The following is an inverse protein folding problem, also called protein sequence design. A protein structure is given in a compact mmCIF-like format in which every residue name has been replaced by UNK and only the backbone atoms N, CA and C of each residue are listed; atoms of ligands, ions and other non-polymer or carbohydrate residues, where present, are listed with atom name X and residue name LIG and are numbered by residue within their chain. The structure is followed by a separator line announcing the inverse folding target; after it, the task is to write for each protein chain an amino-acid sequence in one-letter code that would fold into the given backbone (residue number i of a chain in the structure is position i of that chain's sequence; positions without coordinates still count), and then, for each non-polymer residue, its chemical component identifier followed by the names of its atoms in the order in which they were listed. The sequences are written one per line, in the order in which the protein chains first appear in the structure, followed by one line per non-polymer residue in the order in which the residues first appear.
data_IF_745146021142
#
_entry.id   IF_745146021142
#
_cell.length_a   1.000
_cell.length_b   1.000
_cell.length_c   1.000
_cell.angle_alpha   90.00
_cell.angle_beta   90.00
_cell.angle_gamma   90.00
#
_symmetry.space_group_name_H-M   'P 1'
#
loop_
_entity.id
_entity.type
_entity.pdbx_description
1 polymer ?
#
# COMPACT_ATOMS: atom_id res chain seq x y z
N UNK A 1 -21.99 -6.50 5.38
CA UNK A 1 -21.71 -5.47 4.60
C UNK A 1 -20.58 -4.93 3.89
N UNK A 2 -19.59 -4.70 4.74
CA UNK A 2 -18.12 -4.96 4.76
C UNK A 2 -17.83 -6.25 3.39
N UNK A 3 -17.75 -7.40 3.83
CA UNK A 3 -17.50 -8.29 2.42
C UNK A 3 -17.71 -7.56 1.25
N UNK A 4 -19.11 -6.86 1.08
CA UNK A 4 -19.19 -6.75 0.09
C UNK A 4 -18.89 -4.95 -0.65
N UNK A 5 -18.53 -4.47 0.69
CA UNK A 5 -17.62 -3.43 -0.37
C UNK A 5 -16.25 -3.89 -0.85
N UNK A 6 -15.58 -5.03 0.33
CA UNK A 6 -14.45 -5.29 -0.08
C UNK A 6 -14.43 -5.69 -1.83
N UNK A 7 -15.78 -6.38 -2.07
CA UNK A 7 -15.43 -7.00 -3.31
C UNK A 7 -15.78 -5.83 -4.47
N UNK A 8 -16.25 -5.22 -3.79
CA UNK A 8 -16.55 -3.48 -4.92
C UNK A 8 -15.30 -2.52 -5.25
N UNK A 9 -14.39 -2.48 -3.75
CA UNK A 9 -13.36 -2.23 -4.23
C UNK A 9 -12.48 -3.40 -5.08
N UNK A 10 -12.10 -4.10 -4.70
CA UNK A 10 -11.63 -4.98 -5.45
C UNK A 10 -11.75 -5.32 -7.20
N UNK A 11 -12.95 -5.04 -7.30
CA UNK A 11 -13.25 -4.98 -8.92
C UNK A 11 -12.84 -3.69 -9.64
N UNK A 12 -13.23 -2.59 -8.65
CA UNK A 12 -12.96 -0.69 -8.98
C UNK A 12 -11.08 -1.26 -9.20
N UNK A 13 -10.02 -1.76 -8.17
CA UNK A 13 -8.99 -1.47 -8.26
C UNK A 13 -8.32 -2.65 -9.98
N UNK A 14 -9.30 -3.81 -10.25
CA UNK A 14 -8.96 -4.61 -11.04
C UNK A 14 -9.58 -4.02 -12.43
N UNK A 15 -10.54 -2.86 -12.40
CA UNK A 15 -11.06 -2.36 -13.53
C UNK A 15 -9.84 -0.99 -13.60
N UNK A 16 -9.30 -0.17 -12.55
CA UNK A 16 -8.34 0.94 -12.98
C UNK A 16 -6.89 0.51 -13.31
N UNK A 17 -6.41 -1.23 -12.56
CA UNK A 17 -5.34 -1.37 -13.57
C UNK A 17 -5.42 -1.72 -15.05
N UNK A 18 -6.76 -2.31 -15.52
CA UNK A 18 -7.01 -2.27 -16.86
C UNK A 18 -6.72 -1.07 -17.68
N UNK A 19 -7.31 0.23 -17.08
CA UNK A 19 -7.36 0.75 -17.48
C UNK A 19 -6.33 1.81 -17.75
N UNK A 20 -5.20 2.19 -16.75
CA UNK A 20 -3.86 2.63 -16.77
C UNK A 20 -2.75 1.57 -17.32
N UNK A 21 -3.55 0.10 -17.39
CA UNK A 21 -2.06 -0.55 -17.53
C UNK A 21 -2.48 -0.87 -19.67
N UNK A 22 -3.88 -0.67 -20.03
CA UNK A 22 -3.82 -0.61 -21.47
C UNK A 22 -2.64 0.55 -22.19
N UNK A 23 -3.09 1.75 -21.75
CA UNK A 23 -2.30 3.02 -22.43
C UNK A 23 -1.03 3.63 -22.10
N UNK A 24 -0.37 2.33 -21.82
CA UNK A 24 1.12 3.14 -20.94
C UNK A 24 1.96 3.14 -21.74
N UNK A 25 2.56 3.74 -22.23
CA UNK A 25 3.91 3.93 -23.43
C UNK A 25 4.88 3.11 -22.89
N UNK A 26 5.26 3.31 -21.00
CA UNK A 26 6.37 2.83 -20.63
C UNK A 26 6.62 0.94 -21.10
N UNK A 27 5.45 0.49 -20.59
CA UNK A 27 4.64 -0.97 -20.18
C UNK A 27 4.77 -1.29 -22.25
N UNK A 28 4.63 -0.62 -23.07
CA UNK A 28 4.60 -1.21 -24.42
C UNK A 28 6.12 -1.14 -24.84
N UNK A 29 7.29 -0.29 -24.51
CA UNK A 29 8.40 -0.66 -25.01
C UNK A 29 8.76 -1.27 -24.13
N UNK A 30 8.62 -2.22 -23.30
CA UNK A 30 8.95 -2.90 -22.31
C UNK A 30 8.93 -4.34 -22.96
N UNK A 31 7.54 -4.32 -23.79
CA UNK A 31 6.94 -5.16 -24.10
C UNK A 31 6.67 -6.29 -23.34
N UNK A 32 5.91 -5.80 -22.27
CA UNK A 32 5.44 -6.24 -21.19
C UNK A 32 3.73 -6.32 -21.77
N UNK A 33 3.45 -7.09 -21.58
CA UNK A 33 1.88 -7.51 -21.97
C UNK A 33 0.88 -7.09 -21.55
N UNK A 34 -0.15 -6.86 -21.37
CA UNK A 34 -1.03 -6.72 -20.37
C UNK A 34 -2.27 -8.02 -19.70
N UNK A 35 -2.12 -8.92 -20.37
CA UNK A 35 -2.44 -10.42 -19.71
C UNK A 35 -0.94 -11.01 -18.32
N UNK A 36 0.43 -10.44 -18.90
CA UNK A 36 1.46 -10.15 -17.93
C UNK A 36 1.25 -10.04 -16.42
N UNK A 37 0.33 -8.46 -16.71
CA UNK A 37 0.54 -7.36 -15.06
C UNK A 37 -0.68 -8.34 -14.76
N UNK A 38 -2.04 -8.37 -15.72
CA UNK A 38 -3.31 -9.46 -14.62
C UNK A 38 -2.42 -10.86 -14.17
N UNK A 39 -2.05 -11.37 -14.49
CA UNK A 39 -1.11 -12.52 -13.84
C UNK A 39 -0.32 -12.33 -12.69
N UNK A 40 0.35 -11.33 -12.86
CA UNK A 40 1.43 -10.29 -11.58
C UNK A 40 0.04 -9.62 -11.01
N UNK A 41 -1.03 -9.50 -11.17
CA UNK A 41 -1.93 -8.70 -10.21
C UNK A 41 -2.34 -10.08 -9.17
N UNK A 42 -3.07 -11.10 -9.83
CA UNK A 42 -3.03 -12.33 -8.84
C UNK A 42 -2.18 -12.38 -7.62
N UNK A 43 -0.63 -12.63 -8.08
CA UNK A 43 0.11 -12.73 -7.12
C UNK A 43 0.29 -11.87 -6.41
N UNK A 44 0.21 -10.06 -6.77
CA UNK A 44 0.35 -9.56 -6.07
C UNK A 44 -0.57 -9.35 -4.88
N UNK A 45 -1.76 -9.86 -4.95
CA UNK A 45 -3.27 -9.82 -4.65
C UNK A 45 -2.57 -10.83 -3.00
N UNK A 46 -2.24 -11.97 -3.81
CA UNK A 46 -1.91 -13.30 -2.50
C UNK A 46 -0.81 -12.96 -1.84
N UNK A 47 0.77 -12.15 -2.23
CA UNK A 47 1.42 -12.04 -1.51
C UNK A 47 1.15 -10.94 -0.68
N UNK A 48 0.14 -9.85 -0.69
CA UNK A 48 0.10 -8.48 0.18
C UNK A 48 -0.91 -9.28 0.88
N UNK A 49 -1.72 -10.46 0.86
CA UNK A 49 -2.47 -10.83 2.06
C UNK A 49 -1.68 -11.87 3.10
N UNK A 50 -0.62 -12.59 2.53
CA UNK A 50 0.46 -12.84 3.61
C UNK A 50 1.02 -12.04 4.31
N UNK A 51 1.44 -11.16 3.07
CA UNK A 51 2.45 -9.84 4.17
C UNK A 51 1.80 -9.19 5.33
N UNK A 52 0.32 -8.98 5.04
CA UNK A 52 -0.36 -8.09 5.57
C UNK A 52 -0.91 -8.77 6.84
N UNK A 53 -0.97 -10.12 7.01
CA UNK A 53 -1.40 -11.52 7.86
C UNK A 53 -0.18 -11.53 8.71
N UNK A 54 1.54 -11.53 8.16
CA UNK A 54 2.71 -11.92 8.95
C UNK A 54 3.10 -10.78 10.01
N UNK A 55 2.68 -9.37 9.16
CA UNK A 55 2.35 -8.14 9.90
C UNK A 55 1.85 -7.84 11.32
N UNK A 56 0.49 -8.50 10.59
CA UNK A 56 -0.25 -8.55 12.11
C UNK A 56 0.10 -9.70 12.81
N UNK A 57 0.68 -10.26 13.08
CA UNK A 57 0.94 -11.45 13.81
C UNK A 57 1.79 -11.35 14.27
N UNK A 58 3.38 -10.72 13.79
CA UNK A 58 4.18 -9.99 14.66
C UNK A 58 4.32 -8.49 15.52
N UNK A 59 2.81 -7.82 14.93
CA UNK A 59 2.47 -6.99 15.81
C UNK A 59 1.47 -7.28 16.89
N UNK A 60 0.93 -8.25 17.37
CA UNK A 60 -0.01 -8.63 18.31
C UNK A 60 0.35 -10.02 19.11
N UNK A 61 1.48 -11.04 18.66
CA UNK A 61 2.92 -11.66 19.11
C UNK A 61 1.31 -12.64 19.81
N UNK A 62 0.32 -12.69 18.49
CA UNK A 62 -0.66 -13.69 18.23
C UNK A 62 -0.34 -14.81 17.87
N UNK A 63 0.72 -16.09 18.35
CA UNK A 63 0.84 -17.31 18.08
C UNK A 63 0.19 -18.55 17.75
N UNK A 64 -1.23 -18.08 17.94
CA UNK A 64 -2.52 -18.93 17.11
C UNK A 64 -2.76 -18.38 16.04
N UNK A 65 -2.54 -17.89 15.32
CA UNK A 65 -2.16 -17.06 14.19
C UNK A 65 -1.36 -18.06 13.01
N UNK A 66 -0.47 -18.39 13.74
CA UNK A 66 0.89 -19.32 13.10
C UNK A 66 0.05 -20.61 12.64
N UNK A 67 -1.15 -21.04 13.23
CA UNK A 67 -1.63 -22.58 13.06
C UNK A 67 -2.19 -22.05 10.87
N UNK A 68 -1.75 -23.12 9.86
CA UNK A 68 -1.76 -22.57 8.19
C UNK A 68 -3.69 -22.35 8.84
N UNK A 69 -4.76 -23.23 9.15
CA UNK A 69 -5.67 -23.09 8.85
C UNK A 69 -6.55 -21.82 9.39
N UNK A 70 -6.09 -21.45 10.22
CA UNK A 70 -6.29 -20.22 11.67
C UNK A 70 -5.84 -19.10 10.40
N UNK A 71 -4.78 -19.24 10.13
CA UNK A 71 -3.86 -17.86 8.99
C UNK A 71 -5.08 -17.34 7.76
N UNK A 72 -5.21 -18.60 7.22
CA UNK A 72 -6.28 -18.55 6.32
C UNK A 72 -7.78 -17.95 6.84
N UNK A 73 -7.83 -18.10 7.37
CA UNK A 73 -9.81 -18.13 8.10
C UNK A 73 -9.70 -16.81 8.98
N UNK A 74 -9.49 -16.10 7.55
CA UNK A 74 -9.99 -14.48 7.90
C UNK A 74 -11.05 -14.45 8.51
N UNK A 75 -12.01 -15.07 8.26
CA UNK A 75 -13.80 -14.13 8.58
C UNK A 75 -14.21 -14.91 10.30
N UNK A 76 -13.45 -15.65 10.90
CA UNK A 76 -13.37 -15.71 12.20
C UNK A 76 -12.18 -15.25 12.98
N UNK A 77 -11.12 -15.23 12.39
CA UNK A 77 -10.09 -14.21 12.56
C UNK A 77 -9.33 -13.04 11.58
N UNK A 78 -10.25 -12.01 12.20
CA UNK A 78 -9.89 -11.01 11.43
C UNK A 78 -8.70 -10.56 11.57
N UNK A 79 -7.90 -9.85 11.14
CA UNK A 79 -6.53 -9.33 11.44
C UNK A 79 -5.56 -9.16 10.10
N UNK A 80 -5.35 -7.97 9.53
CA UNK A 80 -4.64 -7.65 8.30
C UNK A 80 -4.11 -6.05 8.39
N UNK A 81 -2.56 -6.26 8.63
CA UNK A 81 -2.08 -5.00 8.67
C UNK A 81 -1.58 -4.27 7.25
N UNK A 82 -2.09 -2.74 6.92
CA UNK A 82 -2.23 -2.05 5.60
C UNK A 82 -1.13 -2.17 4.90
N UNK A 83 -0.15 -1.91 6.15
CA UNK A 83 1.61 -1.67 5.65
C UNK A 83 1.82 -3.27 5.33
N UNK A 84 1.84 -4.08 5.95
CA UNK A 84 2.11 -5.37 5.69
C UNK A 84 1.37 -5.84 4.20
N UNK A 85 0.58 -5.58 4.12
CA UNK A 85 -0.64 -5.58 2.58
C UNK A 85 0.43 -4.66 1.33
N UNK A 86 0.46 -3.95 1.76
CA UNK A 86 1.33 -2.28 0.50
C UNK A 86 2.77 -3.58 0.63
N UNK A 87 2.89 -3.74 1.66
CA UNK A 87 4.94 -4.00 1.18
C UNK A 87 5.18 -5.73 0.39
N UNK A 88 4.15 -6.48 1.24
CA UNK A 88 3.75 -7.82 0.48
C UNK A 88 3.77 -7.68 -1.12
N UNK A 89 2.58 -6.57 -1.49
CA UNK A 89 2.53 -6.49 -3.03
C UNK A 89 3.44 -5.87 -3.48
N UNK A 90 4.36 -4.79 -3.21
CA UNK A 90 5.37 -4.01 -3.49
C UNK A 90 6.63 -5.11 -3.93
N UNK A 91 6.85 -6.02 -3.20
CA UNK A 91 7.74 -7.10 -3.28
C UNK A 91 7.15 -7.96 -3.84
N UNK A 92 6.74 -8.64 -3.89
CA UNK A 92 6.05 -9.47 -5.31
C UNK A 92 6.42 -8.76 -6.54
N UNK A 93 6.25 -7.41 -6.81
CA UNK A 93 6.28 -6.44 -8.19
C UNK A 93 7.74 -6.94 -8.68
N UNK A 94 8.59 -6.05 -7.31
CA UNK A 94 9.93 -5.99 -7.54
C UNK A 94 10.41 -7.91 -7.73
N UNK A 95 10.28 -8.60 -7.04
CA UNK A 95 10.80 -10.12 -7.76
C UNK A 95 10.57 -10.32 -8.75
N UNK A 96 9.28 -10.81 -9.53
CA UNK A 96 8.83 -10.73 -10.49
C UNK A 96 9.25 -9.71 -11.41
N UNK A 97 9.32 -8.65 -11.71
CA UNK A 97 9.83 -7.27 -12.39
C UNK A 97 10.94 -6.86 -12.30
N UNK A 98 12.10 -7.27 -10.91
CA UNK A 98 12.84 -5.91 -10.91
C UNK A 98 14.48 -6.01 -11.60
N UNK A 99 14.11 -6.79 -12.75
CA UNK A 99 15.24 -7.19 -13.77
C UNK A 99 14.54 -5.40 -14.72
N UNK A 100 13.73 -5.25 -15.29
CA UNK A 100 12.49 -4.89 -16.17
C UNK A 100 13.05 -3.40 -15.80
N UNK A 101 13.57 -2.37 -16.55
CA UNK A 101 13.23 -1.23 -16.60
C UNK A 101 12.15 0.00 -15.64
N UNK A 102 11.24 -0.77 -16.09
CA UNK A 102 10.02 -0.32 -16.20
C UNK A 102 9.21 -0.73 -14.27
N UNK A 103 9.95 -1.48 -13.74
CA UNK A 103 9.61 -1.64 -12.37
C UNK A 103 8.67 -0.11 -11.49
N UNK A 104 9.18 0.51 -11.63
CA UNK A 104 9.19 1.88 -11.07
C UNK A 104 7.75 2.07 -11.74
N UNK A 105 7.54 1.79 -13.14
CA UNK A 105 6.16 2.41 -13.74
C UNK A 105 5.02 1.53 -13.06
N UNK A 106 5.78 0.49 -13.00
CA UNK A 106 4.50 -1.17 -12.42
C UNK A 106 3.93 -0.75 -11.45
N UNK A 107 4.94 -0.36 -10.59
CA UNK A 107 4.84 0.13 -8.61
C UNK A 107 3.88 1.27 -8.47
N UNK A 108 4.09 2.16 -9.37
CA UNK A 108 3.43 3.48 -9.66
C UNK A 108 1.44 2.81 -10.15
N UNK A 109 1.86 2.30 -11.38
CA UNK A 109 0.33 1.31 -11.99
C UNK A 109 -0.50 1.05 -10.61
N UNK A 110 0.28 0.30 -10.10
CA UNK A 110 -0.04 -0.74 -8.91
C UNK A 110 -0.55 0.26 -7.67
N UNK A 111 0.03 1.04 -7.79
CA UNK A 111 -0.13 1.70 -6.37
C UNK A 111 -1.48 2.43 -6.17
N UNK A 112 -1.68 3.06 -7.62
CA UNK A 112 -2.52 3.65 -8.22
C UNK A 112 -3.95 2.82 -8.30
N UNK A 113 -4.23 1.77 -8.74
CA UNK A 113 -4.86 1.32 -9.53
C UNK A 113 -5.78 0.69 -7.58
N UNK A 114 -4.70 0.05 -6.49
CA UNK A 114 -5.01 -0.75 -5.27
C UNK A 114 -5.64 0.80 -4.70
N UNK A 115 -5.17 2.15 -4.56
CA UNK A 115 -5.60 2.91 -4.17
C UNK A 115 -7.12 2.95 -2.99
N UNK A 116 -8.15 2.41 -4.30
CA UNK A 116 -9.46 1.76 -3.33
C UNK A 116 -9.86 1.21 -2.07
N UNK A 117 -8.73 0.17 -1.91
CA UNK A 117 -8.73 -0.65 -1.11
C UNK A 117 -8.00 -0.18 -0.09
N UNK A 118 -7.11 0.77 -0.32
CA UNK A 118 -6.41 1.64 0.65
C UNK A 118 -7.55 2.64 1.39
N UNK A 119 -8.23 3.08 0.54
CA UNK A 119 -9.23 4.13 1.28
C UNK A 119 -10.01 3.50 1.85
N UNK A 120 -10.64 2.39 1.25
CA UNK A 120 -11.58 1.72 2.36
C UNK A 120 -10.44 1.22 3.81
N UNK A 121 -9.57 0.86 4.05
CA UNK A 121 -9.01 0.07 5.36
C UNK A 121 -8.71 1.98 6.05
N UNK A 122 -8.64 2.80 5.08
CA UNK A 122 -8.41 4.07 6.26
C UNK A 122 -10.10 4.56 6.66
N UNK A 123 -11.05 4.16 5.77
CA UNK A 123 -12.58 4.35 6.41
C UNK A 123 -13.01 3.60 7.34
N UNK A 124 -12.63 1.91 7.44
CA UNK A 124 -12.89 1.31 8.45
C UNK A 124 -11.82 1.40 9.81
N UNK A 125 -10.96 2.11 10.12
CA UNK A 125 -9.81 2.19 10.70
C UNK A 125 -10.68 2.94 12.12
N UNK A 126 -10.77 2.40 13.39
CA UNK A 126 -11.20 3.08 14.40
C UNK A 126 -10.11 3.44 15.15
N UNK A 127 -10.05 5.50 15.52
CA UNK A 127 -9.55 5.38 16.46
C UNK A 127 -10.03 5.34 17.94
N UNK A 128 -9.41 5.22 19.05
CA UNK A 128 -9.63 5.25 19.93
C UNK A 128 -9.56 6.92 21.02
N UNK A 129 -10.83 7.62 21.56
CA UNK A 129 -11.52 8.42 22.44
C UNK A 129 -12.14 9.29 21.20
N UNK A 130 -13.22 8.95 21.06
CA UNK A 130 -13.68 9.69 20.19
C UNK A 130 -12.92 10.94 19.02
N UNK A 131 -11.72 10.81 18.68
CA UNK A 131 -11.29 11.11 17.50
C UNK A 131 -11.65 11.07 16.26
N UNK A 132 -13.27 11.26 15.78
CA UNK A 132 -13.53 11.25 14.37
C UNK A 132 -13.17 12.20 13.59
N UNK A 133 -12.42 13.19 13.69
CA UNK A 133 -11.79 14.32 13.32
C UNK A 133 -10.56 13.58 12.32
N UNK A 134 -9.89 12.84 12.83
CA UNK A 134 -8.15 11.87 12.58
C UNK A 134 -9.02 10.95 11.11
N UNK A 135 -9.90 10.05 11.49
CA UNK A 135 -9.94 9.39 10.30
C UNK A 135 -10.53 9.98 9.13
N UNK A 136 -11.74 11.24 9.33
CA UNK A 136 -12.15 11.86 8.16
C UNK A 136 -10.89 12.65 7.52
N UNK A 137 -9.82 13.53 8.48
CA UNK A 137 -9.18 14.33 7.75
C UNK A 137 -7.88 13.35 6.67
N UNK A 138 -7.62 12.30 7.41
CA UNK A 138 -6.93 11.04 6.34
C UNK A 138 -8.20 10.92 5.12
N UNK A 139 -9.14 10.55 5.29
CA UNK A 139 -9.85 10.48 4.02
C UNK A 139 -9.99 11.08 3.04
N UNK A 140 -9.83 12.82 3.53
CA UNK A 140 -10.09 13.84 2.87
C UNK A 140 -8.53 13.97 2.24
N UNK A 141 -7.45 13.80 3.09
CA UNK A 141 -6.23 14.11 2.73
C UNK A 141 -5.79 12.85 1.44
N UNK A 142 -6.24 11.67 1.30
CA UNK A 142 -6.63 9.95 0.84
C UNK A 142 -7.29 10.65 -0.61
N UNK A 143 -8.26 11.27 -0.70
CA UNK A 143 -9.12 11.38 -1.88
C UNK A 143 -8.21 12.57 -3.07
N UNK A 144 -7.39 14.07 -2.02
CA UNK A 144 -6.79 14.83 -2.65
C UNK A 144 -5.54 14.23 -2.86
N UNK A 145 -4.99 13.18 -2.54
CA UNK A 145 -3.88 12.32 -3.37
C UNK A 145 -3.82 11.57 -4.47
N UNK A 146 -5.09 10.95 -4.34
CA UNK A 146 -5.63 10.35 -5.36
C UNK A 146 -5.89 10.62 -6.86
N UNK A 147 -6.56 11.99 -6.15
CA UNK A 147 -6.67 12.92 -7.85
C UNK A 147 -5.27 13.37 -8.29
N UNK A 148 -4.42 13.94 -7.84
CA UNK A 148 -3.17 14.25 -7.86
C UNK A 148 -2.26 12.73 -8.08
N UNK A 149 -2.49 11.83 -8.46
CA UNK A 149 -1.60 10.45 -8.51
C UNK A 149 -2.40 10.18 -10.06
N UNK A 150 -3.22 10.27 -10.18
CA UNK A 150 -3.89 10.28 -11.62
C UNK A 150 -3.57 11.42 -12.37
N UNK A 151 -3.48 12.64 -11.84
CA UNK A 151 -3.32 13.72 -12.82
C UNK A 151 -1.60 13.74 -13.02
N UNK A 152 -1.02 12.93 -12.00
CA UNK A 152 0.76 13.11 -12.12
C UNK A 152 1.05 11.72 -13.21
N UNK A 153 0.34 11.01 -13.05
CA UNK A 153 0.57 9.23 -13.83
C UNK A 153 -0.13 9.90 -15.16
N UNK A 154 -1.07 10.70 -15.54
CA UNK A 154 -0.95 11.15 -17.08
C UNK A 154 -0.83 12.29 -17.55
N UNK A 155 -0.23 12.82 -16.81
CA UNK A 155 0.98 14.39 -17.42
C UNK A 155 2.70 13.89 -17.09
N UNK A 156 2.62 13.09 -16.78
CA UNK A 156 3.93 12.31 -16.21
C UNK A 156 5.20 13.52 -15.71
N UNK A 157 4.24 13.86 -14.34
CA UNK A 157 4.77 15.04 -14.05
C UNK A 157 5.97 14.22 -12.98
N UNK A 158 5.72 13.22 -12.12
CA UNK A 158 6.23 12.42 -11.25
C UNK A 158 7.42 11.42 -12.11
N UNK A 159 8.27 11.03 -11.68
CA UNK A 159 9.06 10.05 -11.74
C UNK A 159 8.85 8.89 -11.93
N UNK A 160 8.93 7.63 -12.86
CA UNK A 160 8.40 6.19 -12.42
C UNK A 160 8.99 5.63 -11.21
N UNK A 161 8.11 5.14 -10.19
CA UNK A 161 8.31 4.51 -8.71
C UNK A 161 8.05 5.98 -7.89
N UNK A 162 7.70 7.15 -7.87
CA UNK A 162 7.73 7.94 -7.25
C UNK A 162 6.20 7.74 -6.68
N UNK A 163 4.89 7.75 -7.23
CA UNK A 163 3.88 7.46 -6.58
C UNK A 163 3.92 6.47 -5.84
N UNK A 164 4.76 5.43 -6.53
CA UNK A 164 4.43 4.37 -5.09
C UNK A 164 4.72 5.00 -3.74
N UNK A 165 6.05 5.47 -4.08
CA UNK A 165 6.90 5.71 -2.77
C UNK A 165 5.74 6.56 -1.77
N UNK A 166 5.69 7.74 -2.36
CA UNK A 166 4.66 8.79 -2.05
C UNK A 166 3.22 7.87 -1.12
N UNK A 167 2.68 6.26 -1.82
CA UNK A 167 1.50 5.72 -1.30
C UNK A 167 1.87 5.09 -0.08
N UNK A 168 3.00 4.37 -0.45
CA UNK A 168 4.07 3.94 0.70
C UNK A 168 4.12 5.07 1.81
N UNK A 169 4.33 6.37 1.80
CA UNK A 169 4.64 7.18 2.62
C UNK A 169 3.37 7.87 3.49
N UNK A 170 2.23 7.47 2.81
CA UNK A 170 0.59 7.51 3.29
C UNK A 170 0.40 6.96 3.71
N UNK A 171 0.31 5.39 3.69
CA UNK A 171 0.46 3.91 4.36
C UNK A 171 0.92 4.02 5.48
N UNK A 172 2.36 4.11 5.72
CA UNK A 172 3.29 4.60 7.02
C UNK A 172 2.85 5.60 7.69
N UNK A 173 2.55 6.77 6.88
CA UNK A 173 2.04 7.81 8.33
C UNK A 173 0.41 7.09 8.74
N UNK A 174 -0.56 6.72 7.97
CA UNK A 174 -1.65 6.45 8.40
C UNK A 174 -1.42 4.98 9.33
N UNK A 175 -0.28 4.11 9.16
CA UNK A 175 -0.21 3.55 9.93
C UNK A 175 0.67 3.95 11.49
N UNK A 176 1.09 5.10 11.71
CA UNK A 176 2.18 5.24 12.26
C UNK A 176 0.87 5.86 12.97
N UNK A 177 -0.17 7.26 12.57
CA UNK A 177 -0.90 7.27 14.13
C UNK A 177 -1.83 6.84 13.89
N UNK A 178 -2.49 5.71 13.49
CA UNK A 178 -3.37 4.35 14.10
C UNK A 178 -2.57 4.09 15.49
N UNK A 179 -1.11 3.60 15.63
CA UNK A 179 -0.47 2.80 16.40
C UNK A 179 -0.36 3.91 17.42
N UNK A 180 0.30 5.05 17.46
CA UNK A 180 0.04 6.47 18.72
C UNK A 180 -1.19 6.55 19.14
N UNK A 181 -2.21 6.38 18.63
CA UNK A 181 -3.89 6.81 19.10
C UNK A 181 -4.18 5.09 19.59
N UNK A 182 -3.84 4.37 19.17
CA UNK A 182 -4.51 3.03 20.01
C UNK A 182 -3.69 2.16 21.27
N UNK A 183 -2.75 3.19 21.14
CA UNK A 183 -1.39 1.95 22.37
C UNK A 183 -2.08 2.75 24.18
N UNK A 184 -2.78 2.01 24.90
CA UNK A 184 -3.53 2.60 26.20
C UNK A 184 -1.63 2.61 27.44
N UNK A 185 -0.25 2.95 26.66
CA UNK A 185 0.46 3.06 27.56
C UNK A 185 1.78 3.96 27.16
N UNK A 186 2.67 4.21 27.80
CA UNK A 186 4.09 4.81 27.25
C UNK A 186 4.67 4.28 26.39
N UNK A 187 4.25 4.79 25.19
CA UNK A 187 4.91 5.44 24.06
C UNK A 187 6.44 4.48 23.50
N UNK A 188 7.18 5.38 24.40
CA UNK A 188 8.76 5.60 24.97
C UNK A 188 9.39 4.07 24.96
N UNK A 189 8.49 3.26 25.71
CA UNK A 189 8.75 1.69 26.62
C UNK A 189 8.52 0.63 26.09
N UNK A 190 7.46 0.45 25.15
CA UNK A 190 6.75 -0.37 24.67
C UNK A 190 6.84 0.01 22.60
N UNK A 191 7.48 0.07 22.50
CA UNK A 191 7.06 0.26 20.58
C UNK A 191 6.10 -0.66 20.15
N UNK A 192 5.07 -0.76 19.49
CA UNK A 192 4.74 -1.42 18.33
C UNK A 192 5.63 -2.11 17.69
N UNK A 193 5.55 -3.19 16.73
CA UNK A 193 6.09 -3.65 15.75
C UNK A 193 5.78 -2.60 14.62
N UNK A 194 4.32 -2.41 13.85
CA UNK A 194 3.62 -1.66 13.51
C UNK A 194 4.38 -0.31 13.73
N UNK A 195 4.48 0.61 14.99
CA UNK A 195 5.39 1.92 14.76
C UNK A 195 6.35 1.90 14.83
N UNK A 196 7.23 0.94 15.06
CA UNK A 196 8.78 1.02 14.18
C UNK A 196 9.09 0.75 12.92
N UNK A 197 8.31 0.03 12.19
CA UNK A 197 8.33 -0.69 10.58
C UNK A 197 7.60 1.00 10.21
N UNK A 198 6.73 1.48 10.44
CA UNK A 198 5.77 2.64 9.88
C UNK A 198 6.95 4.26 10.29
N UNK A 199 8.05 4.28 11.49
CA UNK A 199 8.54 5.28 10.87
C UNK A 199 9.89 4.32 10.03
N UNK A 200 10.47 3.76 9.96
CA UNK A 200 11.53 3.27 9.45
C UNK A 200 11.16 3.33 7.55
N UNK A 201 9.81 3.10 7.40
CA UNK A 201 9.27 2.84 6.34
C UNK A 201 8.71 4.75 5.29
N UNK A 202 8.65 5.50 6.75
CA UNK A 202 8.49 6.50 6.12
C UNK A 202 9.77 6.98 5.81
N UNK A 203 10.39 7.02 6.66
CA UNK A 203 11.90 7.42 6.70
C UNK A 203 12.39 6.93 5.09
N UNK A 204 12.69 5.96 4.70
CA UNK A 204 12.72 5.51 3.23
C UNK A 204 12.31 6.02 2.33
N UNK A 205 10.79 6.39 2.39
CA UNK A 205 9.86 6.95 1.31
C UNK A 205 10.90 7.82 1.27
N UNK A 206 10.67 9.15 1.86
CA UNK A 206 11.64 10.91 1.95
C UNK A 206 12.94 10.79 1.60
N UNK A 207 13.86 9.97 2.34
CA UNK A 207 15.49 9.38 1.74
C UNK A 207 15.11 9.15 0.41
N UNK A 208 14.56 8.38 0.25
CA UNK A 208 14.59 7.74 -1.54
C UNK A 208 13.77 9.17 -2.68
N UNK A 209 12.87 9.85 -2.12
CA UNK A 209 12.59 10.30 -2.94
C UNK A 209 13.50 12.02 -3.08
N UNK A 210 13.70 12.19 -1.40
CA UNK A 210 15.17 13.39 -2.04
C UNK A 210 16.13 12.81 -2.65
N UNK A 211 17.11 11.80 -2.29
CA UNK A 211 18.14 11.24 -3.53
C UNK A 211 17.89 11.23 -5.11
N UNK A 212 16.54 11.10 -5.12
CA UNK A 212 16.27 11.02 -6.87
C UNK A 212 15.86 12.03 -7.47
N UNK A 213 15.65 13.38 -6.53
CA UNK A 213 15.56 14.59 -6.73
C UNK A 213 16.64 15.35 -7.44
N UNK A 214 17.71 14.54 -6.00
CA UNK A 214 18.93 15.37 -6.52
C UNK A 214 19.35 15.16 -7.49
N UNK A 215 19.67 14.21 -8.04
CA UNK A 215 20.05 13.48 -9.51
C UNK A 215 20.02 14.46 -10.55
N UNK A 216 18.79 14.99 -10.31
CA UNK A 216 18.35 16.26 -11.72
C UNK A 216 19.48 17.51 -11.81
N UNK A 217 20.07 17.79 -10.78
CA UNK A 217 20.90 18.71 -10.56
C UNK A 217 22.23 19.02 -10.94
N UNK A 218 22.56 17.57 -11.92
CA UNK A 218 24.16 17.32 -12.60
C UNK A 218 23.87 16.82 -13.86
N UNK A 219 22.60 17.06 -14.53
CA UNK A 219 22.53 16.59 -15.79
C UNK A 219 21.71 17.75 -16.95
#
# INVERSE_FOLDING_TARGET
MEVVIFLICIFISSFLLFVFSRHDFVLLRQNISLAQIFDLAIFVVIFAFLGGRIFFILNNFDVQLLHVLRFFHVLKFPGISSLGFALGGALTVVIFFGKKKAVGRILDIFSISFFPLYLFSVFDTKYQNNLIFIPIAFVILSISMFAFFIKSHNKYILRDGNIALIFLGMISLNSLFSSLFDQKGNLVLNPSFILLSSIIFLLFSFVYLFARQKGKAHK
#
